data_IF_619953164804
#
_entry.id   IF_619953164804
#
_cell.length_a   1.000
_cell.length_b   1.000
_cell.length_c   1.000
_cell.angle_alpha   90.00
_cell.angle_beta   90.00
_cell.angle_gamma   90.00
#
_symmetry.space_group_name_H-M   'P 1'
#
loop_
_entity.id
_entity.type
_entity.pdbx_description
1 polymer ?
#
# COMPACT_ATOMS: atom_id res chain seq x y z
N UNK A 1 -12.29 5.17 0.98
CA UNK A 1 -11.64 3.60 -0.24
C UNK A 1 -12.30 2.50 0.43
N UNK A 2 -12.45 1.32 -0.33
CA UNK A 2 -13.07 0.52 0.44
C UNK A 2 -11.62 -0.49 1.24
N UNK A 3 -11.69 -0.79 2.09
CA UNK A 3 -10.89 -1.20 3.39
C UNK A 3 -10.39 -2.47 2.79
N UNK A 4 -8.82 -2.19 2.50
CA UNK A 4 -8.27 -3.73 1.95
C UNK A 4 -7.03 -4.20 2.79
N UNK A 5 -7.86 -4.32 4.34
CA UNK A 5 -7.06 -4.94 5.42
C UNK A 5 -6.84 -6.09 5.24
N UNK A 6 -8.26 -6.58 4.58
CA UNK A 6 -7.75 -8.46 4.33
C UNK A 6 -6.72 -8.83 3.30
N UNK A 7 -6.62 -8.00 2.52
CA UNK A 7 -5.51 -8.18 1.37
C UNK A 7 -4.48 -7.67 1.79
N UNK A 8 -4.07 -6.89 2.73
CA UNK A 8 -2.80 -6.72 3.55
C UNK A 8 -2.12 -7.89 4.19
N UNK A 9 -3.35 -8.06 5.08
CA UNK A 9 -3.21 -9.31 6.05
C UNK A 9 -2.58 -10.38 5.20
N UNK A 10 -4.04 -10.50 4.60
CA UNK A 10 -3.10 -11.99 3.14
C UNK A 10 -1.66 -12.28 2.32
N UNK A 11 -1.28 -10.46 1.97
CA UNK A 11 0.05 -10.43 1.55
C UNK A 11 1.16 -10.88 2.81
N UNK A 12 0.71 -10.67 4.03
CA UNK A 12 1.50 -10.77 5.15
C UNK A 12 1.93 -12.31 5.29
N UNK A 13 0.37 -12.79 5.61
CA UNK A 13 0.44 -14.22 5.75
C UNK A 13 1.28 -15.14 4.58
N UNK A 14 1.12 -14.72 3.26
CA UNK A 14 1.60 -15.52 2.30
C UNK A 14 3.21 -15.17 2.75
N UNK A 15 4.17 -13.97 3.02
CA UNK A 15 4.74 -14.05 2.96
C UNK A 15 5.78 -14.73 4.16
N UNK A 16 5.00 -14.39 5.49
CA UNK A 16 5.46 -15.52 6.49
C UNK A 16 5.23 -17.02 5.92
N UNK A 17 4.43 -17.32 5.51
CA UNK A 17 4.26 -18.80 5.22
C UNK A 17 5.08 -19.33 4.30
N UNK A 18 6.16 -18.21 3.56
CA UNK A 18 6.64 -18.18 2.24
C UNK A 18 5.73 -19.23 1.38
N UNK A 19 4.71 -18.81 0.84
CA UNK A 19 3.79 -19.19 -0.49
C UNK A 19 3.74 -17.67 -1.24
N UNK A 20 5.16 -17.83 -2.16
CA UNK A 20 5.22 -16.76 -3.29
C UNK A 20 4.47 -16.56 -4.40
N UNK A 21 3.60 -17.78 -5.17
CA UNK A 21 2.88 -17.62 -5.71
C UNK A 21 1.76 -16.57 -5.00
N UNK A 22 1.22 -16.49 -3.99
CA UNK A 22 0.14 -16.12 -3.58
C UNK A 22 0.26 -14.43 -3.24
N UNK A 23 1.65 -14.74 -2.34
CA UNK A 23 2.33 -12.74 -2.33
C UNK A 23 2.61 -12.47 -3.73
N UNK A 24 2.98 -12.72 -4.53
CA UNK A 24 2.92 -12.30 -6.02
C UNK A 24 1.63 -12.12 -6.72
N UNK A 25 0.68 -12.30 -6.45
CA UNK A 25 -0.86 -12.12 -7.17
C UNK A 25 -1.47 -10.89 -5.83
N UNK A 26 -1.30 -11.20 -4.94
CA UNK A 26 -1.27 -10.06 -3.76
C UNK A 26 -0.84 -8.51 -4.40
N UNK A 27 0.65 -8.62 -4.21
CA UNK A 27 1.05 -7.54 -4.65
C UNK A 27 0.65 -6.86 -5.96
N UNK A 28 0.49 -7.52 -7.04
CA UNK A 28 -0.42 -7.21 -8.33
C UNK A 28 -1.71 -7.07 -7.84
N UNK A 29 -2.47 -6.88 -6.98
CA UNK A 29 -3.85 -6.56 -7.32
C UNK A 29 -3.61 -5.20 -6.03
N UNK A 30 -2.42 -5.45 -5.21
CA UNK A 30 -2.29 -3.83 -4.47
C UNK A 30 -1.78 -2.82 -5.50
N UNK A 31 -0.85 -3.12 -6.77
CA UNK A 31 -0.19 -2.45 -7.43
C UNK A 31 -1.11 -2.28 -8.27
N UNK A 32 -1.82 -3.10 -8.71
CA UNK A 32 -3.49 -2.03 -9.34
C UNK A 32 -4.47 -0.95 -8.73
N UNK A 33 -4.23 -1.52 -7.64
CA UNK A 33 -5.15 -0.28 -6.47
C UNK A 33 -4.73 0.84 -6.39
N UNK A 34 -3.57 1.25 -6.01
CA UNK A 34 -2.29 2.63 -5.96
C UNK A 34 -2.25 2.90 -7.30
N UNK A 35 -2.18 2.24 -8.11
CA UNK A 35 -2.61 2.70 -9.70
C UNK A 35 -3.17 4.16 -10.12
N UNK A 36 -2.50 5.43 -10.45
CA UNK A 36 -3.02 6.32 -10.62
C UNK A 36 -3.73 7.23 -9.48
N UNK A 37 -3.55 7.13 -8.67
CA UNK A 37 -3.55 7.41 -6.82
C UNK A 37 -2.23 8.76 -6.53
N UNK A 38 -2.80 9.91 -6.11
CA UNK A 38 -2.53 10.96 -5.71
C UNK A 38 -1.34 10.35 -4.22
N UNK A 39 -0.29 11.42 -4.09
CA UNK A 39 0.32 10.63 -2.83
C UNK A 39 -0.55 10.96 -1.58
N UNK A 40 -1.60 11.58 -1.36
CA UNK A 40 -2.65 11.98 -0.12
C UNK A 40 -3.21 10.73 -0.19
N UNK A 41 -3.81 9.72 -1.57
CA UNK A 41 -4.81 8.56 -1.45
C UNK A 41 -4.00 7.86 -1.04
N UNK A 42 -2.74 7.85 -1.49
CA UNK A 42 -1.86 6.53 -0.98
C UNK A 42 -1.26 6.77 0.27
N UNK A 43 -1.39 7.84 0.92
CA UNK A 43 -1.15 7.64 2.08
C UNK A 43 -2.44 7.74 3.50
N UNK A 44 -3.68 8.09 2.66
CA UNK A 44 -4.63 7.52 3.11
C UNK A 44 -4.99 5.74 3.11
N UNK A 45 -4.48 5.69 2.19
CA UNK A 45 -4.68 3.95 1.25
C UNK A 45 -3.87 3.21 2.27
N UNK A 46 -2.92 3.30 2.49
CA UNK A 46 -1.47 2.27 3.79
C UNK A 46 -1.63 3.24 4.80
N UNK A 47 -2.05 3.91 5.27
CA UNK A 47 -2.80 4.87 6.91
C UNK A 47 -1.04 4.80 7.23
N UNK A 48 -0.64 6.08 6.55
CA UNK A 48 0.68 6.51 6.53
C UNK A 48 0.49 7.90 6.98
N UNK A 49 0.76 8.54 8.16
CA UNK A 49 1.31 10.04 8.29
C UNK A 49 2.21 10.75 7.68
N UNK A 50 1.52 11.78 7.05
CA UNK A 50 3.02 12.83 6.60
C UNK A 50 3.84 13.43 7.38
N UNK A 51 5.10 12.91 7.19
CA UNK A 51 6.02 13.27 8.26
C UNK A 51 6.88 14.44 7.90
N UNK A 52 6.57 14.80 6.47
CA UNK A 52 7.30 16.33 5.97
C UNK A 52 6.99 17.21 5.89
N UNK A 53 7.33 18.37 6.66
CA UNK A 53 7.47 19.91 6.58
C UNK A 53 6.51 20.02 5.63
N UNK A 54 5.97 21.66 5.58
CA UNK A 54 5.22 21.85 4.43
C UNK A 54 6.52 22.58 3.05
N UNK A 55 7.47 23.26 3.91
CA UNK A 55 8.74 23.29 3.01
C UNK A 55 9.28 22.31 2.42
N UNK A 56 9.63 21.24 2.91
CA UNK A 56 10.26 19.13 2.83
C UNK A 56 9.34 18.92 1.01
N UNK A 57 8.05 19.13 1.64
CA UNK A 57 7.06 18.17 0.69
C UNK A 57 6.82 19.16 -0.58
N UNK A 58 7.13 20.67 -0.19
CA UNK A 58 6.61 21.34 -1.83
C UNK A 58 7.90 21.55 -2.27
N UNK A 59 9.53 20.79 -2.28
CA UNK A 59 10.53 20.18 -2.75
C UNK A 59 10.09 19.17 -3.29
N UNK A 60 9.42 17.86 -3.62
CA UNK A 60 9.54 16.79 -3.95
C UNK A 60 8.37 17.28 -5.06
#
# INVERSE_FOLDING_TARGET
LPDCNDLFELVQAANYLDVSDLLAAGCKQIAALIKGKTVEELREFFHIENDFTPEEEAKV
#
